data_IF_328714456013
#
_entry.id   IF_328714456013
#
_cell.length_a   1.000
_cell.length_b   1.000
_cell.length_c   1.000
_cell.angle_alpha   90.00
_cell.angle_beta   90.00
_cell.angle_gamma   90.00
#
_symmetry.space_group_name_H-M   'P 1'
#
loop_
_entity.id
_entity.type
_entity.pdbx_description
1 polymer ?
#
# COMPACT_ATOMS: atom_id res chain seq x y z
N UNK A 1 -75.21 12.96 15.09
CA UNK A 1 -73.95 11.52 15.04
C UNK A 1 -72.84 11.95 15.17
N UNK A 2 -71.72 12.03 15.54
CA UNK A 2 -70.13 12.22 15.71
C UNK A 2 -69.75 11.08 15.97
N UNK A 3 -68.77 10.73 15.13
CA UNK A 3 -67.97 9.13 15.17
C UNK A 3 -66.56 9.45 16.20
N UNK A 4 -66.73 8.74 17.59
CA UNK A 4 -65.47 8.93 18.54
C UNK A 4 -64.69 8.07 17.91
N UNK A 5 -63.05 8.47 16.90
CA UNK A 5 -62.18 7.49 17.06
C UNK A 5 -61.14 7.74 18.15
N UNK A 6 -60.90 6.36 19.24
CA UNK A 6 -60.13 6.61 20.13
C UNK A 6 -58.84 5.80 19.47
N UNK A 7 -58.02 6.73 18.93
CA UNK A 7 -56.68 6.26 18.63
C UNK A 7 -56.03 5.55 19.65
N UNK A 8 -55.93 3.92 19.91
CA UNK A 8 -55.12 3.40 20.66
C UNK A 8 -53.79 3.52 20.40
N UNK A 9 -53.48 4.45 21.91
CA UNK A 9 -51.70 4.61 21.57
C UNK A 9 -51.15 2.86 21.87
N UNK A 10 -50.88 2.00 20.96
CA UNK A 10 -49.82 0.37 21.10
C UNK A 10 -48.40 1.59 21.13
N UNK A 11 -48.31 1.11 22.56
CA UNK A 11 -47.37 1.75 23.01
C UNK A 11 -46.11 0.24 22.97
N UNK A 12 -45.43 0.36 21.66
CA UNK A 12 -44.49 -0.91 21.20
C UNK A 12 -42.99 -0.39 22.00
N UNK A 13 -42.81 -1.27 23.43
CA UNK A 13 -42.19 -1.40 24.14
C UNK A 13 -40.32 -1.88 23.39
N UNK A 14 -40.03 -1.27 22.40
CA UNK A 14 -38.78 -1.29 21.85
C UNK A 14 -38.14 -2.07 23.15
N UNK A 15 -38.03 -3.73 23.29
CA UNK A 15 -36.91 -4.25 24.05
C UNK A 15 -35.58 -3.76 23.54
N UNK A 16 -34.94 -3.28 24.10
CA UNK A 16 -33.45 -2.96 23.80
C UNK A 16 -32.70 -4.20 23.81
N UNK A 17 -32.68 -5.18 22.90
CA UNK A 17 -31.67 -6.72 22.65
C UNK A 17 -30.28 -5.72 22.65
N UNK A 18 -29.93 -6.01 24.05
CA UNK A 18 -28.32 -5.97 24.76
C UNK A 18 -27.86 -7.15 23.51
N UNK A 19 -27.60 -6.98 22.21
CA UNK A 19 -26.50 -7.93 21.89
C UNK A 19 -25.32 -6.99 21.91
N UNK A 20 -24.59 -7.52 22.59
CA UNK A 20 -22.84 -7.27 22.67
C UNK A 20 -22.37 -8.27 20.94
N UNK A 21 -22.96 -7.74 20.01
CA UNK A 21 -22.52 -8.13 19.02
C UNK A 21 -20.68 -7.52 19.04
N UNK A 22 -19.98 -8.25 19.46
CA UNK A 22 -18.63 -8.03 18.90
C UNK A 22 -18.84 -7.94 17.21
N UNK A 23 -19.14 -6.77 16.52
CA UNK A 23 -18.90 -6.14 14.99
C UNK A 23 -17.63 -6.39 14.70
N UNK A 24 -17.13 -7.60 14.50
CA UNK A 24 -15.19 -8.11 13.96
C UNK A 24 -15.67 -7.54 12.79
N UNK A 25 -15.08 -6.24 12.62
CA UNK A 25 -15.13 -5.66 10.90
C UNK A 25 -13.80 -6.87 10.16
N UNK A 26 -14.45 -8.11 10.13
CA UNK A 26 -13.64 -9.13 9.55
C UNK A 26 -13.61 -8.33 7.80
N UNK A 27 -12.28 -7.74 7.33
CA UNK A 27 -12.32 -7.35 6.04
C UNK A 27 -11.50 -8.90 5.47
N UNK A 28 -12.33 -9.44 4.79
CA UNK A 28 -11.88 -10.42 3.90
C UNK A 28 -10.34 -9.86 2.98
N UNK A 29 -9.19 -10.71 3.18
CA UNK A 29 -7.67 -10.50 2.28
C UNK A 29 -7.90 -10.40 1.47
N UNK A 30 -7.57 -9.57 0.58
CA UNK A 30 -7.69 -9.05 -0.86
C UNK A 30 -6.23 -9.49 -1.38
N UNK A 31 -6.48 -10.08 -1.99
CA UNK A 31 -4.71 -10.58 -2.97
C UNK A 31 -4.06 -9.70 -3.49
N UNK A 32 -2.49 -9.73 -3.82
CA UNK A 32 -1.96 -8.81 -4.19
C UNK A 32 -2.58 -8.36 -5.59
N UNK A 33 -2.74 -9.64 -6.58
CA UNK A 33 -3.15 -9.73 -8.09
C UNK A 33 -4.69 -8.73 -8.18
N UNK A 34 -5.46 -9.03 -7.09
CA UNK A 34 -6.48 -8.80 -7.40
C UNK A 34 -6.67 -7.09 -7.18
N UNK A 35 -5.65 -6.41 -6.38
CA UNK A 35 -5.47 -4.94 -6.14
C UNK A 35 -4.36 -5.01 -7.15
N UNK A 36 -3.74 -5.16 -7.66
CA UNK A 36 -3.00 -4.82 -9.26
C UNK A 36 -4.37 -4.85 -10.58
N UNK A 37 -4.97 -6.25 -10.44
CA UNK A 37 -6.23 -5.83 -11.12
C UNK A 37 -7.18 -4.59 -10.94
N UNK A 38 -7.32 -4.28 -10.03
CA UNK A 38 -8.66 -3.08 -9.66
C UNK A 38 -7.93 -1.80 -9.97
N UNK A 39 -6.56 -1.26 -10.08
CA UNK A 39 -5.86 -0.34 -9.76
C UNK A 39 -5.25 -0.33 -11.16
N UNK A 40 -5.40 -1.62 -12.16
CA UNK A 40 -4.86 -1.40 -13.82
C UNK A 40 -3.43 -1.06 -13.56
N UNK A 41 -2.38 -1.56 -12.82
CA UNK A 41 -0.85 -1.39 -12.32
C UNK A 41 -0.75 -2.96 -12.35
N UNK A 42 0.52 -2.92 -13.15
CA UNK A 42 1.62 -4.17 -12.84
C UNK A 42 2.96 -3.81 -12.26
N UNK A 43 2.76 -4.29 -11.21
CA UNK A 43 3.92 -3.74 -10.37
C UNK A 43 5.60 -4.38 -10.83
N UNK A 44 5.69 -5.49 -11.19
CA UNK A 44 6.64 -5.80 -12.19
C UNK A 44 7.24 -5.02 -13.24
N UNK A 45 6.39 -4.63 -13.60
CA UNK A 45 6.43 -3.57 -15.38
C UNK A 45 6.88 -2.43 -14.58
N UNK A 46 6.42 -1.50 -13.78
CA UNK A 46 6.48 -0.41 -13.27
C UNK A 46 8.48 -0.49 -12.55
N UNK A 47 8.48 -1.37 -11.76
CA UNK A 47 9.60 -2.01 -11.01
C UNK A 47 10.67 -1.54 -12.42
N UNK A 48 10.58 -2.83 -14.05
CA UNK A 48 10.95 -2.40 -14.86
C UNK A 48 11.23 -0.97 -15.71
N UNK A 49 10.53 -0.12 -15.59
CA UNK A 49 10.49 1.13 -15.92
C UNK A 49 11.63 2.10 -14.68
N UNK A 50 11.17 1.74 -13.87
CA UNK A 50 11.88 2.39 -12.67
C UNK A 50 13.61 2.01 -13.31
N UNK A 51 13.80 1.00 -13.00
CA UNK A 51 15.60 0.77 -13.27
C UNK A 51 15.75 1.31 -14.39
N UNK A 52 15.24 1.10 -15.90
CA UNK A 52 15.43 1.69 -16.95
C UNK A 52 15.62 3.66 -17.03
N UNK A 53 14.92 4.02 -16.57
CA UNK A 53 14.99 5.45 -16.54
C UNK A 53 16.17 5.69 -15.28
N UNK A 54 16.60 5.09 -14.68
CA UNK A 54 17.44 4.86 -13.11
C UNK A 54 19.06 4.74 -13.85
N UNK A 55 19.13 3.96 -14.70
CA UNK A 55 19.93 3.68 -15.46
C UNK A 55 20.40 4.46 -16.60
N UNK A 56 19.01 5.55 -17.04
CA UNK A 56 19.70 6.42 -17.83
C UNK A 56 20.17 7.81 -17.31
N UNK A 57 19.65 8.11 -16.46
CA UNK A 57 20.43 9.04 -15.39
C UNK A 57 21.42 8.99 -14.82
N UNK A 58 21.99 7.29 -14.55
CA UNK A 58 23.48 7.27 -14.06
C UNK A 58 24.33 7.45 -15.43
N UNK A 59 23.76 7.26 -16.70
CA UNK A 59 24.69 7.88 -17.87
C UNK A 59 25.01 9.33 -18.19
N UNK A 60 24.11 9.72 -17.38
CA UNK A 60 24.34 11.43 -17.53
C UNK A 60 22.72 12.18 -18.13
N UNK A 61 21.73 11.31 -18.10
CA UNK A 61 20.40 11.72 -18.48
C UNK A 61 20.12 12.60 -17.18
N UNK A 62 18.54 13.09 -17.29
CA UNK A 62 17.83 14.19 -16.30
C UNK A 62 17.38 13.64 -15.15
N UNK A 63 17.90 14.06 -14.29
CA UNK A 63 17.19 13.65 -12.83
C UNK A 63 15.50 13.97 -12.69
N UNK A 64 14.86 13.10 -13.35
CA UNK A 64 13.42 13.26 -13.05
C UNK A 64 12.99 11.46 -13.23
N UNK A 65 12.37 11.39 -12.24
CA UNK A 65 11.53 9.74 -12.34
C UNK A 65 10.16 10.63 -12.86
N UNK A 66 9.51 10.10 -13.54
CA UNK A 66 7.79 10.77 -13.99
C UNK A 66 7.34 10.43 -12.89
N UNK A 67 6.15 11.09 -13.15
CA UNK A 67 5.12 11.24 -12.06
C UNK A 67 3.92 9.75 -12.32
N UNK A 68 4.31 9.56 -13.31
CA UNK A 68 3.34 8.36 -13.53
C UNK A 68 4.06 6.86 -12.81
N UNK A 69 5.69 6.21 -12.84
CA UNK A 69 6.56 5.83 -12.47
C UNK A 69 5.86 5.56 -11.37
N UNK A 70 6.48 7.16 -10.43
CA UNK A 70 6.51 7.42 -8.87
C UNK A 70 5.17 6.91 -8.60
N UNK A 71 3.95 7.39 -8.95
CA UNK A 71 2.45 6.32 -8.79
C UNK A 71 2.15 5.32 -8.69
N UNK A 72 2.81 4.71 -9.36
CA UNK A 72 3.13 3.16 -9.44
C UNK A 72 3.84 3.06 -8.33
N UNK A 73 5.08 2.52 -8.20
CA UNK A 73 6.01 2.43 -7.45
C UNK A 73 5.27 2.44 -6.21
N UNK A 74 4.49 3.69 -5.66
CA UNK A 74 3.68 4.36 -4.95
C UNK A 74 2.58 2.98 -4.52
N UNK A 75 2.02 2.80 -5.31
CA UNK A 75 1.13 1.77 -5.77
C UNK A 75 1.57 0.83 -5.27
N UNK A 76 2.26 0.22 -5.65
CA UNK A 76 2.98 -1.05 -5.29
C UNK A 76 3.34 -1.17 -3.63
N UNK A 77 3.89 -0.51 -3.42
CA UNK A 77 4.32 -0.06 -1.95
C UNK A 77 2.73 -0.69 -1.33
N UNK A 78 1.90 -0.23 -1.54
CA UNK A 78 0.76 -0.41 -1.09
C UNK A 78 0.44 -1.58 -1.25
N UNK A 79 0.11 -2.48 -1.98
CA UNK A 79 -0.21 -3.93 -3.07
C UNK A 79 1.08 -4.55 -1.88
N UNK A 80 2.46 -4.47 -1.65
CA UNK A 80 3.31 -5.62 -1.64
C UNK A 80 3.85 -5.58 -0.02
N UNK A 81 3.77 -3.84 0.58
CA UNK A 81 4.35 -3.37 1.65
C UNK A 81 3.67 -2.57 2.50
N UNK A 82 2.04 -3.21 2.79
CA UNK A 82 0.89 -2.61 3.32
C UNK A 82 1.62 -1.72 4.36
N UNK A 83 0.77 -1.11 5.23
CA UNK A 83 1.18 -0.12 6.29
C UNK A 83 0.77 -1.32 7.56
N UNK A 84 1.84 -0.65 8.63
CA UNK A 84 1.45 -1.76 9.92
C UNK A 84 1.92 -2.90 9.83
N UNK A 85 2.73 -3.81 8.47
CA UNK A 85 3.20 -4.60 8.66
C UNK A 85 4.92 -4.50 8.36
N UNK A 86 5.76 -4.99 9.49
CA UNK A 86 6.82 -4.16 10.38
C UNK A 86 7.93 -4.99 8.67
N UNK A 87 7.39 -6.39 8.30
CA UNK A 87 8.54 -6.48 7.70
C UNK A 87 7.72 -7.22 5.85
N UNK A 88 7.59 -6.68 5.29
CA UNK A 88 7.15 -7.02 4.39
C UNK A 88 8.45 -8.27 3.38
N UNK A 89 7.89 -9.24 2.94
CA UNK A 89 8.92 -10.45 2.65
C UNK A 89 8.82 -10.43 0.96
N UNK A 90 7.97 -9.11 0.58
CA UNK A 90 8.01 -8.90 -1.12
C UNK A 90 9.09 -8.09 -1.04
N UNK A 91 9.45 -8.66 -2.73
CA UNK A 91 10.79 -8.32 -3.55
C UNK A 91 10.06 -7.71 -4.75
N UNK A 92 10.82 -6.93 -5.77
CA UNK A 92 11.63 -5.50 -4.61
C UNK A 92 10.87 -5.08 -3.65
N UNK A 93 11.65 -4.48 -2.37
CA UNK A 93 11.22 -2.97 -1.98
C UNK A 93 10.80 -1.97 -2.43
N UNK A 94 9.53 -1.62 -2.95
CA UNK A 94 8.98 -0.75 -3.44
C UNK A 94 9.14 0.88 -2.58
N UNK A 95 9.09 0.42 -1.15
CA UNK A 95 8.86 1.33 0.07
C UNK A 95 9.98 2.31 0.10
N UNK A 96 11.38 1.16 -0.09
CA UNK A 96 12.74 1.49 -0.19
C UNK A 96 12.62 2.67 -1.14
N UNK A 97 12.42 2.06 -2.33
CA UNK A 97 12.43 2.57 -3.62
C UNK A 97 11.90 4.42 -3.43
N UNK A 98 10.79 4.00 -3.16
CA UNK A 98 9.89 5.28 -2.90
C UNK A 98 10.51 6.03 -2.31
N UNK A 99 10.99 6.21 -1.03
CA UNK A 99 11.68 6.60 -0.10
C UNK A 99 13.03 7.66 -0.82
N UNK A 100 13.99 6.27 -1.47
CA UNK A 100 15.29 6.64 -2.50
C UNK A 100 14.39 7.87 -3.60
N UNK A 101 13.52 7.81 -4.06
CA UNK A 101 13.19 8.17 -5.32
C UNK A 101 12.98 9.92 -4.69
N UNK A 102 12.41 10.10 -3.69
CA UNK A 102 11.71 10.79 -2.37
C UNK A 102 13.12 11.96 -2.37
N UNK A 103 14.17 11.40 -1.52
CA UNK A 103 15.47 11.91 -1.19
C UNK A 103 16.27 12.45 -2.30
N UNK A 104 16.48 11.31 -3.54
CA UNK A 104 17.33 11.82 -4.44
C UNK A 104 16.64 13.12 -5.28
N UNK A 105 15.37 13.00 -5.52
CA UNK A 105 14.51 14.18 -6.24
C UNK A 105 15.33 15.43 -4.94
N UNK A 106 14.59 15.33 -3.69
CA UNK A 106 14.55 16.58 -2.85
C UNK A 106 15.98 17.16 -2.71
N UNK A 107 17.37 16.00 -2.78
CA UNK A 107 17.94 16.77 -2.97
C UNK A 107 19.35 16.77 -4.28
N UNK A 108 18.32 16.42 -4.99
CA UNK A 108 19.22 16.29 -6.77
C UNK A 108 19.75 15.33 -6.93
N UNK A 109 19.89 14.31 -6.39
CA UNK A 109 21.10 13.09 -6.35
C UNK A 109 20.62 11.95 -6.65
N UNK A 110 20.32 12.35 -7.75
CA UNK A 110 19.41 10.85 -8.66
C UNK A 110 20.72 10.04 -9.30
N UNK A 111 22.13 10.49 -9.57
CA UNK A 111 23.27 10.06 -10.10
C UNK A 111 23.69 8.85 -9.24
N UNK A 112 23.38 8.94 -7.91
CA UNK A 112 23.49 7.64 -6.77
C UNK A 112 22.18 7.16 -6.44
N UNK A 113 21.10 7.23 -7.01
CA UNK A 113 19.96 6.95 -6.85
C UNK A 113 19.78 5.22 -7.20
N UNK A 114 20.69 5.17 -8.36
CA UNK A 114 21.15 3.86 -9.30
C UNK A 114 21.74 2.78 -8.60
N UNK A 115 22.55 3.14 -7.82
CA UNK A 115 23.36 2.77 -6.10
C UNK A 115 22.32 2.12 -5.41
N UNK A 116 21.59 3.16 -5.17
CA UNK A 116 20.62 3.11 -3.65
C UNK A 116 19.32 1.76 -4.21
N UNK A 117 19.18 1.77 -5.07
CA UNK A 117 17.97 0.74 -5.70
C UNK A 117 18.67 -0.22 -6.08
N UNK A 118 19.49 -1.12 -6.24
CA UNK A 118 20.30 -1.95 -6.29
C UNK A 118 19.78 -2.72 -4.51
N UNK A 119 19.83 -1.84 -3.55
CA UNK A 119 19.58 -2.61 -2.01
C UNK A 119 18.05 -2.60 -1.77
N UNK A 120 17.21 -1.78 -2.77
CA UNK A 120 15.90 -2.20 -3.37
C UNK A 120 15.19 -3.36 -4.29
N UNK A 121 16.69 -3.89 -4.93
CA UNK A 121 15.65 -5.25 -5.45
C UNK A 121 15.98 -6.93 -4.41
N UNK A 122 16.79 -6.53 -3.72
CA UNK A 122 17.32 -7.90 -2.70
C UNK A 122 15.71 -7.61 -1.35
N UNK A 123 15.11 -9.11 -1.80
CA UNK A 123 14.29 -9.49 -1.02
C UNK A 123 15.16 -9.33 0.57
N UNK A 124 14.45 -9.33 1.79
CA UNK A 124 14.74 -9.62 3.09
C UNK A 124 14.52 -11.18 3.26
N UNK A 125 15.81 -12.00 3.57
CA UNK A 125 15.99 -13.38 3.42
C UNK A 125 15.67 -14.02 4.65
N UNK A 126 15.59 -12.90 6.20
CA UNK A 126 15.00 -13.84 6.88
C UNK A 126 16.26 -13.93 8.19
N UNK A 127 17.40 -13.89 7.61
CA UNK A 127 19.08 -14.50 8.50
C UNK A 127 19.21 -13.18 9.66
N UNK A 128 17.65 -12.34 10.47
CA UNK A 128 19.08 -11.47 11.73
C UNK A 128 19.85 -12.83 12.10
N UNK A 129 21.32 -12.31 12.28
CA UNK A 129 22.38 -12.74 13.31
C UNK A 129 21.82 -12.41 14.66
N UNK A 130 20.65 -13.12 15.43
CA UNK A 130 20.58 -12.45 16.82
C UNK A 130 19.63 -13.15 17.18
N UNK A 131 18.59 -13.93 16.84
CA UNK A 131 18.06 -14.80 17.91
C UNK A 131 18.35 -16.00 18.63
N UNK A 132 18.63 -15.67 19.86
CA UNK A 132 18.74 -16.86 21.13
C UNK A 132 17.87 -17.18 21.84
N UNK A 133 18.26 -18.60 21.63
CA UNK A 133 16.71 -19.40 22.69
C UNK A 133 16.00 -19.10 23.04
#
# INVERSE_FOLDING_TARGET
MLRRLITSFFLCQIALADSTSNAVNERIPVSSAALEAHWNIDCQSAWSTLETMVTEVASGGHCAIDRETRREIQLCAFVYQPPGEEQSRSCPDYRAALSLITEADAANRCAALARLLQTAQTCFTGDSPGRIP
#
